data_IF_777607118406
#
_entry.id   IF_777607118406
#
_cell.length_a   1.000
_cell.length_b   1.000
_cell.length_c   1.000
_cell.angle_alpha   90.00
_cell.angle_beta   90.00
_cell.angle_gamma   90.00
#
_symmetry.space_group_name_H-M   'P 1'
#
loop_
_entity.id
_entity.type
_entity.pdbx_description
1 polymer ?
#
# COMPACT_ATOMS: atom_id res chain seq x y z
N UNK A 1 -51.37 17.11 -58.97
CA UNK A 1 -50.50 18.18 -58.01
C UNK A 1 -49.92 17.64 -56.62
N UNK A 2 -49.38 18.05 -55.90
CA UNK A 2 -48.46 17.99 -54.96
C UNK A 2 -49.45 17.78 -53.12
N UNK A 3 -48.69 17.72 -52.55
CA UNK A 3 -47.34 17.83 -52.04
C UNK A 3 -47.00 16.89 -50.87
N UNK A 4 -45.46 16.39 -50.64
CA UNK A 4 -44.77 16.19 -49.55
C UNK A 4 -45.35 16.39 -48.10
N UNK A 5 -45.27 15.54 -47.17
CA UNK A 5 -43.86 15.73 -46.16
C UNK A 5 -44.05 13.94 -45.65
N UNK A 6 -42.79 13.69 -45.05
CA UNK A 6 -41.90 13.50 -44.13
C UNK A 6 -42.50 12.94 -42.76
N UNK A 7 -42.10 12.32 -42.08
CA UNK A 7 -41.52 11.89 -40.70
C UNK A 7 -41.27 10.70 -40.40
N UNK A 8 -40.10 10.19 -40.57
CA UNK A 8 -39.13 10.05 -39.28
C UNK A 8 -39.44 8.94 -38.71
N UNK A 9 -38.81 7.93 -38.64
CA UNK A 9 -38.02 6.56 -37.86
C UNK A 9 -37.90 6.86 -36.45
N UNK A 10 -39.05 6.17 -35.26
CA UNK A 10 -38.81 6.18 -33.96
C UNK A 10 -37.88 5.03 -33.73
N UNK A 11 -36.55 5.08 -33.26
CA UNK A 11 -35.97 5.28 -31.77
C UNK A 11 -35.99 3.62 -31.30
N UNK A 12 -35.17 2.81 -31.61
CA UNK A 12 -34.94 1.96 -31.30
C UNK A 12 -33.17 1.70 -30.28
N UNK A 13 -33.19 2.69 -29.98
CA UNK A 13 -31.38 2.79 -29.12
C UNK A 13 -31.38 1.60 -28.70
N UNK A 14 -30.41 0.21 -29.10
CA UNK A 14 -30.45 -0.80 -28.46
C UNK A 14 -28.54 0.00 -27.36
N UNK A 15 -28.64 -0.24 -26.58
CA UNK A 15 -27.52 -0.25 -25.74
C UNK A 15 -27.24 0.23 -23.93
N UNK A 16 -27.54 -1.38 -23.14
CA UNK A 16 -26.07 -1.79 -22.01
C UNK A 16 -26.52 -0.47 -21.18
N UNK A 17 -26.78 -0.55 -20.36
CA UNK A 17 -26.84 -0.33 -18.94
C UNK A 17 -26.62 -1.32 -17.59
N UNK A 18 -25.40 -2.43 -18.50
CA UNK A 18 -24.85 -3.33 -16.85
C UNK A 18 -23.70 -3.08 -16.28
N UNK A 19 -22.94 -2.18 -16.70
CA UNK A 19 -21.27 -2.17 -16.29
C UNK A 19 -21.48 -1.44 -14.76
N UNK A 20 -22.45 -0.89 -14.40
CA UNK A 20 -22.51 -0.50 -12.94
C UNK A 20 -22.56 -1.10 -11.68
N UNK A 21 -22.89 -2.62 -12.03
CA UNK A 21 -22.53 -3.92 -10.99
C UNK A 21 -21.53 -4.54 -10.71
N UNK A 22 -20.24 -4.33 -11.50
CA UNK A 22 -18.96 -5.04 -10.91
C UNK A 22 -18.37 -3.46 -10.72
N UNK A 23 -18.02 -2.63 -10.81
CA UNK A 23 -17.52 -1.70 -10.35
C UNK A 23 -18.08 -1.42 -8.82
N UNK A 24 -19.40 -1.47 -8.46
CA UNK A 24 -19.53 -1.00 -7.29
C UNK A 24 -19.09 -2.57 -6.65
N UNK A 25 -19.03 -3.99 -7.35
CA UNK A 25 -18.65 -4.95 -6.47
C UNK A 25 -17.63 -4.90 -6.11
N UNK A 26 -16.20 -4.38 -7.22
CA UNK A 26 -15.13 -4.11 -7.05
C UNK A 26 -14.59 -3.89 -5.40
N UNK A 27 -15.59 -1.82 -5.55
CA UNK A 27 -15.53 -1.68 -4.47
C UNK A 27 -16.00 -2.10 -3.47
N UNK A 28 -17.05 -2.89 -3.12
CA UNK A 28 -17.44 -3.69 -1.73
C UNK A 28 -16.28 -5.07 -1.57
N UNK A 29 -15.66 -5.49 -2.04
CA UNK A 29 -14.61 -6.64 -2.34
C UNK A 29 -12.86 -5.70 -1.25
N UNK A 30 -12.92 -4.32 -1.98
CA UNK A 30 -11.90 -3.69 -1.59
C UNK A 30 -12.11 -3.09 -0.04
N UNK A 31 -13.37 -3.12 0.62
CA UNK A 31 -13.41 -2.14 1.93
C UNK A 31 -13.65 -3.62 2.55
N UNK A 32 -13.72 -4.90 2.35
CA UNK A 32 -14.34 -6.02 3.14
C UNK A 32 -12.79 -6.72 4.46
N UNK A 33 -11.79 -6.01 4.11
CA UNK A 33 -10.47 -6.85 4.34
C UNK A 33 -9.91 -5.62 4.88
N UNK A 34 -9.86 -5.36 6.72
CA UNK A 34 -9.08 -4.32 7.32
C UNK A 34 -7.55 -5.10 6.78
N UNK A 35 -6.78 -4.26 6.00
CA UNK A 35 -5.47 -4.47 6.01
C UNK A 35 -4.93 -4.69 4.69
N UNK A 36 -6.38 -4.56 3.68
CA UNK A 36 -5.86 -4.81 2.34
C UNK A 36 -5.13 -3.38 1.21
N UNK A 37 -5.69 -2.05 2.23
CA UNK A 37 -5.32 -1.12 1.90
C UNK A 37 -3.37 -1.00 2.33
N UNK A 38 -3.11 -1.44 3.37
CA UNK A 38 -1.49 -1.58 4.12
C UNK A 38 -0.65 -2.37 3.35
N UNK A 39 -1.49 -3.71 2.98
CA UNK A 39 -0.76 -4.53 2.29
C UNK A 39 -0.32 -3.97 0.89
N UNK A 40 -1.22 -3.02 0.35
CA UNK A 40 -0.99 -2.95 -0.66
C UNK A 40 -0.25 -1.33 -1.34
N UNK A 41 -0.03 -0.93 -0.16
CA UNK A 41 0.41 0.21 0.01
C UNK A 41 2.11 -0.25 0.22
N UNK A 42 2.14 -1.46 1.29
CA UNK A 42 3.62 -2.17 1.29
C UNK A 42 4.61 -2.55 -0.02
N UNK A 43 3.19 -3.69 -1.08
CA UNK A 43 3.69 -3.97 -2.12
C UNK A 43 4.47 -2.89 -3.10
N UNK A 44 3.35 -1.54 -3.28
CA UNK A 44 3.52 -0.34 -3.80
C UNK A 44 5.24 0.33 -3.57
N UNK A 45 5.59 0.28 -1.95
CA UNK A 45 6.75 1.38 -1.26
C UNK A 45 7.84 0.34 -1.94
N UNK A 46 7.44 -1.16 -1.75
CA UNK A 46 8.56 -1.97 -1.80
C UNK A 46 9.19 -2.25 -3.46
N UNK A 47 8.22 -2.11 -4.06
CA UNK A 47 8.61 -1.70 -5.45
C UNK A 47 9.17 -0.64 -5.66
N UNK A 48 8.60 0.53 -5.76
CA UNK A 48 9.38 1.87 -5.97
C UNK A 48 10.64 1.81 -5.32
N UNK A 49 10.96 1.25 -3.99
CA UNK A 49 12.38 1.10 -3.37
C UNK A 49 13.36 0.60 -4.43
N UNK A 50 12.89 -1.07 -4.18
CA UNK A 50 13.40 -2.03 -5.47
C UNK A 50 13.86 -1.29 -6.78
N UNK A 51 12.51 -0.47 -7.52
CA UNK A 51 13.19 0.17 -8.66
C UNK A 51 13.93 1.48 -8.54
N UNK A 52 13.90 2.12 -7.69
CA UNK A 52 14.96 3.56 -7.31
C UNK A 52 16.43 2.75 -7.20
N UNK A 53 16.61 1.94 -6.25
CA UNK A 53 18.14 0.86 -6.30
C UNK A 53 18.53 0.48 -7.66
N UNK A 54 17.50 -0.16 -8.28
CA UNK A 54 18.12 -0.78 -9.82
C UNK A 54 18.51 0.05 -10.83
N UNK A 55 18.36 1.80 -10.19
CA UNK A 55 18.59 2.82 -11.14
C UNK A 55 20.17 3.11 -11.03
N UNK A 56 20.57 2.63 -9.57
CA UNK A 56 21.95 2.86 -9.29
C UNK A 56 23.13 1.97 -9.70
N UNK A 57 24.72 2.40 -10.17
CA UNK A 57 25.29 1.90 -10.70
C UNK A 57 25.90 0.71 -9.65
N UNK A 58 26.59 -0.27 -10.12
CA UNK A 58 27.08 -1.33 -9.33
C UNK A 58 27.90 -0.87 -8.12
N UNK A 59 28.89 0.11 -8.73
CA UNK A 59 29.45 0.63 -7.24
C UNK A 59 28.59 1.31 -6.00
N UNK A 60 27.79 1.80 -6.54
CA UNK A 60 26.84 2.16 -5.74
C UNK A 60 26.02 1.93 -4.88
N UNK A 61 25.54 0.63 -5.86
CA UNK A 61 24.75 -0.54 -5.01
C UNK A 61 26.33 -1.26 -3.85
N UNK A 62 27.20 -1.45 -4.15
CA UNK A 62 28.21 -2.07 -3.99
C UNK A 62 28.41 -1.17 -1.96
N UNK A 63 28.28 0.31 -2.18
CA UNK A 63 28.84 1.28 -0.78
C UNK A 63 27.23 0.63 -0.36
N UNK A 64 26.41 0.61 -0.23
CA UNK A 64 24.82 0.15 0.72
C UNK A 64 24.94 -1.44 0.69
N UNK A 65 26.24 -1.85 0.40
CA UNK A 65 26.60 -3.14 0.91
C UNK A 65 25.03 -4.56 -0.18
N UNK A 66 24.51 -3.69 -0.99
CA UNK A 66 23.71 -4.51 -2.15
C UNK A 66 24.23 -4.78 -3.22
N UNK A 67 23.66 -6.14 -3.78
CA UNK A 67 24.41 -6.13 -4.93
C UNK A 67 23.57 -6.40 -6.29
N UNK A 68 23.44 -6.35 -7.30
CA UNK A 68 22.19 -6.49 -8.40
C UNK A 68 21.66 -7.68 -8.80
N UNK A 69 22.73 -8.32 -8.51
CA UNK A 69 22.21 -10.02 -8.44
C UNK A 69 21.07 -10.55 -7.50
N UNK A 70 21.27 -9.79 -6.20
CA UNK A 70 20.65 -10.13 -4.95
C UNK A 70 19.97 -8.86 -4.55
N UNK A 71 19.44 -8.23 -5.55
CA UNK A 71 19.02 -6.72 -4.90
C UNK A 71 17.32 -7.16 -4.40
N UNK A 72 16.31 -8.18 -4.95
CA UNK A 72 15.28 -7.82 -4.63
C UNK A 72 15.55 -8.67 -3.27
N UNK A 73 16.26 -9.77 -2.72
CA UNK A 73 16.05 -10.41 -1.74
C UNK A 73 16.63 -9.49 -1.08
N UNK A 74 17.82 -8.87 -1.20
CA UNK A 74 18.23 -7.84 -0.15
C UNK A 74 17.61 -6.78 0.34
N UNK A 75 16.70 -6.20 -0.54
CA UNK A 75 15.33 -4.98 -0.14
C UNK A 75 14.77 -5.68 0.53
N UNK A 76 14.10 -7.17 0.60
CA UNK A 76 13.29 -7.84 1.38
C UNK A 76 13.52 -8.22 2.58
N UNK A 77 14.94 -8.33 2.61
CA UNK A 77 15.50 -8.57 3.80
C UNK A 77 15.76 -7.16 4.50
N UNK A 78 16.00 -6.29 3.90
CA UNK A 78 16.48 -4.34 4.83
C UNK A 78 14.40 -4.24 5.35
N UNK A 79 13.52 -4.81 4.68
CA UNK A 79 12.52 -4.54 5.20
C UNK A 79 12.11 -4.85 6.33
N UNK A 80 12.49 -6.74 6.56
CA UNK A 80 11.92 -7.53 7.79
C UNK A 80 12.59 -6.75 8.95
N UNK A 81 14.40 -6.50 8.23
CA UNK A 81 15.27 -5.87 9.66
C UNK A 81 13.98 -4.55 9.93
N UNK A 82 13.92 -3.74 9.07
CA UNK A 82 13.19 -2.15 9.63
C UNK A 82 11.78 -2.88 10.89
N UNK A 83 11.29 -3.64 9.83
CA UNK A 83 9.77 -3.90 10.55
C UNK A 83 10.31 -5.02 12.30
N UNK A 84 11.40 -5.45 12.34
CA UNK A 84 11.51 -6.02 13.92
C UNK A 84 12.20 -5.02 14.61
N UNK A 85 13.27 -3.55 14.18
CA UNK A 85 13.62 -2.54 14.53
C UNK A 85 12.41 -1.59 14.87
N UNK A 86 11.68 -1.38 14.85
CA UNK A 86 10.47 -0.80 14.93
C UNK A 86 9.17 -1.59 15.74
N UNK A 87 9.66 -2.60 15.80
CA UNK A 87 8.90 -3.92 16.97
C UNK A 87 9.30 -3.26 18.07
N UNK A 88 11.22 -4.07 18.63
CA UNK A 88 12.08 -3.88 19.11
C UNK A 88 12.17 -1.85 19.88
N UNK A 89 11.55 -1.23 18.86
CA UNK A 89 11.85 0.50 19.48
C UNK A 89 10.36 0.58 20.40
N UNK A 90 9.10 0.10 19.79
CA UNK A 90 7.84 -0.38 20.42
C UNK A 90 7.93 -0.54 21.71
N UNK A 91 8.06 -1.97 22.02
CA UNK A 91 8.56 -2.93 22.98
C UNK A 91 9.42 -2.11 24.62
N UNK A 92 10.66 -1.48 23.99
CA UNK A 92 11.23 -0.56 24.46
C UNK A 92 10.83 0.46 25.13
N UNK A 93 10.08 1.55 24.25
CA UNK A 93 9.25 2.17 24.82
C UNK A 93 7.87 2.24 26.02
N UNK A 94 7.42 0.56 25.69
CA UNK A 94 6.24 0.15 26.39
C UNK A 94 6.49 -0.23 27.78
N UNK A 95 7.80 -0.73 27.90
CA UNK A 95 8.44 -0.85 29.03
C UNK A 95 9.15 0.06 29.87
N UNK A 96 9.28 1.18 29.15
CA UNK A 96 9.92 1.91 29.78
C UNK A 96 9.08 3.83 30.32
N UNK A 97 8.04 3.51 29.71
CA UNK A 97 6.60 3.96 30.12
C UNK A 97 5.45 3.70 31.37
N UNK A 98 5.79 2.04 31.45
CA UNK A 98 5.45 1.58 32.65
C UNK A 98 6.15 1.94 33.70
N UNK A 99 7.49 1.27 33.55
CA UNK A 99 8.11 2.10 35.14
C UNK A 99 8.72 3.02 35.48
N UNK A 100 7.84 4.66 34.50
CA UNK A 100 7.86 5.93 34.96
C UNK A 100 6.08 5.66 35.91
N UNK A 101 5.23 5.08 35.48
CA UNK A 101 4.33 5.21 36.01
C UNK A 101 3.76 4.65 37.72
N UNK A 102 5.32 4.02 37.93
CA UNK A 102 5.22 3.52 39.58
C UNK A 102 5.54 4.91 40.08
N UNK A 103 4.99 5.45 41.14
CA UNK A 103 5.71 6.88 41.90
C UNK A 103 7.03 5.90 43.21
N UNK A 104 7.72 6.16 42.96
CA UNK A 104 8.99 5.61 43.28
C UNK A 104 8.71 6.54 44.89
N UNK A 105 7.99 6.23 46.33
CA UNK A 105 7.56 6.53 46.91
C UNK A 105 9.11 6.81 47.84
N UNK A 106 9.60 8.17 47.50
CA UNK A 106 10.56 7.84 48.41
C UNK A 106 10.14 8.49 49.98
N UNK A 107 10.15 6.98 50.77
CA UNK A 107 9.45 7.29 52.02
C UNK A 107 11.16 8.30 52.89
N UNK A 108 10.59 9.51 53.41
CA UNK A 108 11.43 10.09 53.59
C UNK A 108 11.12 9.82 55.49
N UNK A 109 12.10 8.70 56.34
CA UNK A 109 12.46 9.00 57.25
C UNK A 109 12.73 10.24 58.33
#
# INVERSE_FOLDING_TARGET
>A
MMSMTASTSLKAARTSYHQHGLISLWGRLRYREPGAYDDWLYERDMTIITAALMRLSERQLNRLGLSRKTLAIDVEDLALRAEREAEISREVLELVSDNTSEPHAIAAE
#
